data_IF_113611332139
#
_entry.id   IF_113611332139
#
_cell.length_a   1.000
_cell.length_b   1.000
_cell.length_c   1.000
_cell.angle_alpha   90.00
_cell.angle_beta   90.00
_cell.angle_gamma   90.00
#
_symmetry.space_group_name_H-M   'P 1'
#
loop_
_entity.id
_entity.type
_entity.pdbx_description
1 polymer ?
#
# COMPACT_ATOMS: atom_id res chain seq x y z
N UNK A 1 -24.31 1.14 0.90
CA UNK A 1 -25.66 1.99 1.72
C UNK A 1 -26.36 1.02 1.32
N UNK A 2 -27.29 1.13 0.54
CA UNK A 2 -28.65 0.56 -0.48
C UNK A 2 -28.61 -1.05 0.19
N UNK A 3 -27.65 -2.39 -0.14
CA UNK A 3 -27.82 -3.43 0.01
C UNK A 3 -27.46 -3.39 1.99
N UNK A 4 -26.69 -2.43 2.37
CA UNK A 4 -27.41 -3.08 3.89
C UNK A 4 -28.21 -2.46 4.44
N UNK A 5 -28.98 -1.42 3.77
CA UNK A 5 -30.33 -1.09 4.25
C UNK A 5 -31.30 -2.13 3.63
N UNK A 6 -31.39 -3.38 3.09
CA UNK A 6 -32.01 -4.59 2.49
C UNK A 6 -31.35 -5.26 3.65
N UNK A 7 -30.88 -5.46 4.83
CA UNK A 7 -29.75 -6.52 5.62
C UNK A 7 -28.62 -7.09 5.35
N UNK A 8 -28.45 -6.96 4.12
CA UNK A 8 -27.28 -7.75 3.53
C UNK A 8 -25.54 -7.05 4.03
N UNK A 9 -25.10 -8.47 4.81
CA UNK A 9 -23.53 -7.23 5.46
C UNK A 9 -22.64 -7.33 4.58
N UNK A 10 -22.78 -6.26 4.00
CA UNK A 10 -21.03 -5.68 3.11
C UNK A 10 -20.37 -4.96 4.45
N UNK A 11 -19.33 -5.26 3.75
CA UNK A 11 -18.33 -4.81 4.53
C UNK A 11 -17.43 -3.85 3.45
N UNK A 12 -16.38 -2.90 4.14
CA UNK A 12 -15.04 -2.89 3.20
C UNK A 12 -14.13 -2.85 4.34
N UNK A 13 -12.85 -2.41 3.89
CA UNK A 13 -11.74 -2.35 4.40
C UNK A 13 -10.68 -1.25 3.56
N UNK A 14 -9.71 -0.37 4.35
CA UNK A 14 -8.91 0.87 3.80
C UNK A 14 -8.17 0.92 4.24
N UNK A 15 -6.88 0.88 3.93
CA UNK A 15 -5.28 2.13 4.56
C UNK A 15 -5.06 3.48 4.43
N UNK A 16 -4.71 3.81 5.00
CA UNK A 16 -5.28 6.26 4.99
C UNK A 16 -4.29 6.24 4.51
N UNK A 17 -3.55 5.72 3.30
CA UNK A 17 -2.52 6.71 2.23
C UNK A 17 -3.28 6.78 0.90
N UNK A 18 -3.32 8.10 0.22
CA UNK A 18 -3.54 8.39 -1.13
C UNK A 18 -2.49 7.62 -2.15
N UNK A 19 -2.07 6.56 -2.03
CA UNK A 19 -0.98 5.81 -2.79
C UNK A 19 -1.54 4.54 -2.87
N UNK A 20 -1.08 4.45 -4.63
CA UNK A 20 -1.80 3.25 -5.14
C UNK A 20 -0.26 2.09 -5.12
N UNK A 21 -0.13 0.80 -5.56
CA UNK A 21 0.59 0.19 -5.75
C UNK A 21 1.59 -0.60 -4.71
N UNK A 22 1.41 -2.27 -4.47
CA UNK A 22 1.86 -2.83 -3.73
C UNK A 22 3.23 -2.78 -4.08
N UNK A 23 4.09 -2.61 -3.20
CA UNK A 23 5.24 -2.50 -3.20
C UNK A 23 6.56 -1.96 -3.74
N UNK A 24 6.01 -0.88 -4.74
CA UNK A 24 6.57 -0.13 -6.00
C UNK A 24 7.03 -0.55 -6.65
N UNK A 25 5.76 -1.69 -7.14
CA UNK A 25 5.80 -1.97 -8.67
C UNK A 25 4.69 -1.91 -9.45
N UNK A 26 4.87 -0.57 -9.82
CA UNK A 26 4.01 0.19 -10.96
C UNK A 26 4.95 -0.33 -11.89
N UNK A 27 4.26 -1.30 -12.66
CA UNK A 27 5.00 -1.38 -14.50
C UNK A 27 3.61 -0.59 -15.67
N UNK A 28 4.57 -0.07 -15.87
CA UNK A 28 3.75 0.79 -17.36
C UNK A 28 3.80 0.64 -18.71
N UNK A 29 4.75 -0.94 -18.64
CA UNK A 29 4.95 -1.62 -19.59
C UNK A 29 3.89 -2.89 -19.75
N UNK A 30 3.04 -2.79 -20.83
CA UNK A 30 2.45 -3.90 -20.92
C UNK A 30 2.82 -5.12 -20.67
N UNK A 31 2.20 -6.03 -19.87
CA UNK A 31 2.99 -7.61 -19.20
C UNK A 31 3.42 -8.55 -20.65
N UNK A 32 2.65 -8.63 -21.58
CA UNK A 32 2.69 -9.14 -22.73
C UNK A 32 4.05 -8.63 -23.72
N UNK A 33 4.37 -7.84 -23.54
CA UNK A 33 5.79 -6.70 -23.90
C UNK A 33 6.84 -7.12 -23.05
N UNK A 34 6.60 -7.61 -21.81
CA UNK A 34 8.22 -7.75 -21.15
C UNK A 34 8.30 -9.18 -21.36
N UNK A 35 7.33 -10.50 -21.83
CA UNK A 35 7.39 -12.02 -22.37
C UNK A 35 8.03 -11.76 -23.41
N UNK A 36 8.30 -13.46 -23.86
CA UNK A 36 8.60 -14.24 -24.60
C UNK A 36 7.63 -14.26 -25.84
N UNK A 37 7.89 -14.68 -27.06
CA UNK A 37 6.74 -14.62 -27.78
C UNK A 37 6.03 -16.50 -27.77
N UNK A 38 6.14 -17.00 -26.81
CA UNK A 38 5.38 -18.06 -26.27
C UNK A 38 5.04 -17.58 -24.86
N UNK A 39 5.38 -16.38 -24.73
CA UNK A 39 4.40 -15.96 -23.45
C UNK A 39 5.24 -16.62 -21.86
N UNK A 40 6.12 -16.48 -21.97
CA UNK A 40 7.11 -17.40 -21.08
C UNK A 40 8.25 -16.06 -20.40
N UNK A 41 8.21 -15.89 -19.29
CA UNK A 41 9.28 -14.94 -18.62
C UNK A 41 11.03 -16.37 -18.65
N UNK A 42 11.09 -15.94 -19.92
CA UNK A 42 12.65 -16.50 -20.36
C UNK A 42 13.79 -16.17 -20.76
N UNK A 43 13.48 -13.89 -20.68
CA UNK A 43 14.27 -13.30 -21.36
C UNK A 43 13.89 -12.50 -20.39
N UNK A 44 15.65 -11.13 -20.15
CA UNK A 44 15.39 -10.16 -19.23
C UNK A 44 14.04 -9.33 -19.82
N UNK A 45 13.32 -8.16 -19.15
CA UNK A 45 12.51 -7.70 -19.82
C UNK A 45 12.83 -6.34 -20.66
N UNK A 46 13.77 -6.06 -21.02
CA UNK A 46 14.56 -5.12 -21.39
C UNK A 46 14.66 -5.83 -22.63
N UNK A 47 15.04 -7.32 -23.08
CA UNK A 47 15.32 -7.75 -24.35
C UNK A 47 13.85 -7.91 -24.93
N UNK A 48 12.97 -8.68 -24.16
CA UNK A 48 11.83 -9.20 -24.63
C UNK A 48 10.95 -7.62 -24.89
N UNK A 49 10.95 -6.68 -24.46
CA UNK A 49 10.71 -5.22 -25.27
C UNK A 49 11.24 -4.95 -26.38
N UNK A 50 12.60 -4.90 -26.43
CA UNK A 50 13.02 -4.48 -27.81
C UNK A 50 12.98 -6.09 -28.79
N UNK A 51 12.74 -6.74 -28.57
CA UNK A 51 12.18 -7.57 -29.57
C UNK A 51 10.66 -6.87 -30.53
N UNK A 52 9.92 -6.84 -29.61
CA UNK A 52 8.25 -6.49 -30.23
C UNK A 52 8.32 -5.10 -30.40
N UNK A 53 9.38 -4.10 -30.13
CA UNK A 53 9.60 -2.83 -30.77
C UNK A 53 10.44 -2.60 -32.16
N UNK A 54 10.93 -3.69 -32.77
CA UNK A 54 11.26 -4.29 -33.69
C UNK A 54 10.02 -4.33 -34.62
N UNK A 55 8.99 -4.59 -34.16
CA UNK A 55 7.45 -4.96 -35.11
C UNK A 55 6.82 -3.36 -34.65
N UNK A 56 6.35 -2.47 -36.03
CA UNK A 56 5.69 -1.74 -36.00
C UNK A 56 4.34 -1.52 -35.53
N UNK A 57 3.82 -2.96 -35.81
CA UNK A 57 2.02 -3.07 -35.12
C UNK A 57 2.22 -3.10 -33.52
N UNK A 58 2.85 -3.91 -33.60
CA UNK A 58 3.38 -4.57 -31.99
C UNK A 58 3.84 -2.75 -31.28
N UNK A 59 4.95 -2.16 -31.82
CA UNK A 59 5.03 -0.98 -31.00
C UNK A 59 4.00 0.36 -30.88
N UNK A 60 2.95 0.01 -31.56
CA UNK A 60 1.85 0.80 -31.60
C UNK A 60 0.85 0.47 -30.98
N UNK A 61 0.83 -1.00 -30.59
CA UNK A 61 -0.38 -1.23 -29.24
C UNK A 61 0.43 -0.93 -27.99
N UNK A 62 1.97 -0.96 -27.82
CA UNK A 62 2.84 -0.96 -26.82
C UNK A 62 2.49 0.57 -26.21
N UNK A 63 2.62 1.99 -27.27
CA UNK A 63 2.41 3.14 -26.70
C UNK A 63 0.60 2.89 -26.79
N UNK A 64 0.32 2.94 -27.16
CA UNK A 64 -1.46 3.03 -26.93
C UNK A 64 -2.02 2.18 -25.27
N UNK A 65 -0.94 0.89 -25.10
CA UNK A 65 -1.26 0.63 -23.75
C UNK A 65 -0.37 1.13 -22.60
N UNK A 66 0.67 1.78 -23.19
CA UNK A 66 1.63 2.54 -21.81
C UNK A 66 0.50 4.15 -22.10
N UNK A 67 0.33 4.57 -23.08
CA UNK A 67 -0.88 5.46 -22.83
C UNK A 67 -1.72 5.54 -21.72
N UNK A 68 -2.47 4.49 -21.98
CA UNK A 68 -3.91 4.20 -20.85
C UNK A 68 -3.51 3.85 -19.56
N UNK A 69 -2.26 2.95 -19.21
CA UNK A 69 -1.98 2.87 -18.13
C UNK A 69 -1.55 3.87 -17.13
N UNK A 70 -0.89 5.45 -17.94
CA UNK A 70 -0.26 6.36 -17.22
C UNK A 70 -1.34 6.87 -17.07
N UNK A 71 -2.47 7.19 -18.53
CA UNK A 71 -4.24 7.84 -17.87
C UNK A 71 -4.98 7.36 -16.30
N UNK A 72 -4.87 6.15 -16.83
CA UNK A 72 -5.80 5.29 -15.31
C UNK A 72 -4.80 5.33 -14.05
N UNK A 73 -3.44 5.94 -13.96
CA UNK A 73 -2.82 6.27 -12.87
C UNK A 73 -3.36 7.78 -12.47
N UNK A 74 -3.83 8.55 -13.30
CA UNK A 74 -4.27 9.79 -12.88
C UNK A 74 -2.94 11.01 -13.83
N UNK A 75 -2.24 10.19 -14.76
CA UNK A 75 -1.40 11.15 -15.03
C UNK A 75 -0.05 10.52 -15.07
N UNK A 76 1.31 11.27 -15.90
CA UNK A 76 2.13 10.83 -15.86
C UNK A 76 3.32 11.48 -14.52
N UNK A 77 2.70 12.28 -14.18
CA UNK A 77 2.63 13.68 -13.08
C UNK A 77 2.51 12.25 -11.63
N UNK A 78 1.72 11.67 -11.80
CA UNK A 78 1.41 10.64 -10.86
C UNK A 78 2.32 9.46 -10.82
N UNK A 79 3.07 9.28 -11.81
CA UNK A 79 4.45 8.03 -11.57
C UNK A 79 5.48 8.61 -11.18
N UNK A 80 6.07 8.12 -9.55
CA UNK A 80 7.30 8.61 -9.00
C UNK A 80 8.08 7.37 -9.06
N UNK A 81 9.62 7.39 -9.68
CA UNK A 81 10.45 6.95 -9.30
C UNK A 81 11.06 6.15 -8.12
N UNK A 82 11.23 4.79 -7.78
CA UNK A 82 11.91 5.02 -6.32
C UNK A 82 12.95 4.22 -6.01
N UNK A 83 13.14 3.21 -6.92
CA UNK A 83 14.65 2.58 -7.05
C UNK A 83 15.18 2.68 -8.56
N UNK A 84 16.35 2.76 -8.70
CA UNK A 84 16.53 3.04 -10.15
C UNK A 84 18.39 3.11 -10.41
N UNK A 85 18.85 2.96 -11.37
CA UNK A 85 20.27 2.35 -11.70
C UNK A 85 20.69 3.93 -11.36
N UNK A 86 19.98 4.68 -12.34
CA UNK A 86 20.34 6.20 -12.15
C UNK A 86 19.76 6.89 -11.00
N UNK A 87 20.43 7.43 -10.06
CA UNK A 87 19.69 7.86 -8.84
C UNK A 87 19.40 9.08 -8.81
N UNK A 88 19.72 9.63 -10.25
CA UNK A 88 19.15 11.35 -10.27
C UNK A 88 17.84 10.95 -10.54
N UNK A 89 17.37 10.10 -10.89
CA UNK A 89 15.64 10.04 -11.12
C UNK A 89 15.22 9.46 -9.81
N UNK A 90 15.51 8.93 -8.70
CA UNK A 90 14.93 8.82 -7.77
C UNK A 90 13.95 10.00 -6.78
N UNK A 91 13.08 10.30 -7.07
CA UNK A 91 12.03 10.86 -6.52
C UNK A 91 11.20 11.64 -7.39
N UNK A 92 11.79 11.67 -8.50
CA UNK A 92 10.84 12.47 -9.41
C UNK A 92 10.05 11.70 -10.08
N UNK A 93 8.88 12.52 -10.99
CA UNK A 93 7.65 11.37 -11.35
C UNK A 93 8.12 11.79 -13.18
N UNK A 94 7.45 11.01 -13.93
CA UNK A 94 7.89 10.16 -15.17
C UNK A 94 7.66 11.90 -15.70
N UNK A 95 6.81 12.70 -15.60
CA UNK A 95 6.47 13.79 -16.43
C UNK A 95 7.83 14.64 -16.24
N UNK A 96 8.20 15.22 -15.26
CA UNK A 96 9.76 15.83 -15.15
C UNK A 96 10.73 14.83 -15.42
N UNK A 97 10.89 13.93 -15.58
CA UNK A 97 12.21 13.42 -16.60
C UNK A 97 11.94 13.09 -17.82
N UNK A 98 10.66 13.26 -18.24
CA UNK A 98 10.28 13.17 -19.84
C UNK A 98 10.61 15.03 -20.71
N UNK A 99 10.20 15.79 -19.47
CA UNK A 99 10.31 17.56 -19.74
C UNK A 99 12.15 17.44 -20.17
N UNK A 100 12.76 17.08 -18.46
CA UNK A 100 14.35 17.16 -19.08
C UNK A 100 15.09 16.76 -19.76
N UNK A 101 13.91 15.57 -20.59
CA UNK A 101 14.97 14.68 -22.10
C UNK A 101 14.49 15.41 -23.00
N UNK A 102 13.33 15.91 -22.68
CA UNK A 102 12.78 16.84 -24.08
C UNK A 102 11.76 15.50 -25.45
N UNK A 103 11.14 14.54 -24.40
CA UNK A 103 10.73 13.75 -25.08
C UNK A 103 9.44 13.54 -24.60
N UNK A 104 8.05 12.62 -25.29
CA UNK A 104 6.90 12.27 -24.47
C UNK A 104 6.77 10.96 -23.28
N UNK A 105 5.86 11.00 -22.44
CA UNK A 105 5.94 10.50 -20.94
C UNK A 105 5.99 8.94 -21.67
N UNK A 106 5.09 8.67 -22.72
CA UNK A 106 4.80 7.19 -23.13
C UNK A 106 6.08 6.66 -23.34
N UNK A 107 7.28 7.40 -24.18
CA UNK A 107 8.24 7.31 -25.17
C UNK A 107 9.32 6.94 -23.52
N UNK A 108 9.23 7.78 -22.83
CA UNK A 108 10.06 7.99 -21.34
C UNK A 108 9.78 6.64 -20.65
N UNK A 109 8.84 6.05 -20.59
CA UNK A 109 8.21 4.67 -19.83
C UNK A 109 9.05 3.64 -20.58
N UNK A 110 9.16 3.83 -22.28
CA UNK A 110 9.94 2.53 -23.03
C UNK A 110 11.39 2.85 -22.63
N UNK A 111 12.28 4.10 -22.75
CA UNK A 111 13.37 4.44 -22.20
C UNK A 111 13.24 4.29 -20.44
N UNK A 112 12.78 4.33 -19.68
CA UNK A 112 13.42 3.56 -18.29
C UNK A 112 13.20 2.00 -18.40
N UNK A 113 12.74 1.06 -18.51
CA UNK A 113 12.54 -0.34 -18.91
C UNK A 113 14.11 -0.23 -19.65
N UNK A 114 14.67 0.29 -20.86
CA UNK A 114 15.85 -0.61 -21.64
C UNK A 114 16.92 0.38 -21.20
N UNK A 115 16.77 0.73 -20.48
CA UNK A 115 18.54 1.62 -19.66
C UNK A 115 17.97 1.67 -18.47
N UNK A 116 17.47 1.09 -17.60
CA UNK A 116 17.11 0.59 -16.38
C UNK A 116 18.04 -0.78 -16.04
N UNK A 117 17.26 -1.61 -14.91
CA UNK A 117 17.66 -2.62 -14.87
C UNK A 117 16.80 -3.54 -15.62
N UNK A 118 17.94 -4.86 -16.51
CA UNK A 118 17.26 -5.22 -17.57
C UNK A 118 16.66 -6.46 -17.02
N UNK A 119 16.72 -6.85 -15.96
CA UNK A 119 16.00 -7.78 -15.23
C UNK A 119 14.56 -7.33 -14.87
N UNK A 120 14.58 -6.24 -14.80
CA UNK A 120 13.28 -5.67 -14.11
C UNK A 120 12.35 -5.25 -14.70
N UNK A 121 10.82 -5.80 -14.50
CA UNK A 121 9.53 -4.96 -14.82
C UNK A 121 9.29 -3.28 -14.67
N UNK A 122 9.91 -2.73 -15.56
CA UNK A 122 9.99 -1.18 -15.53
C UNK A 122 10.99 -0.77 -15.39
N UNK A 123 12.37 -1.73 -15.51
CA UNK A 123 13.83 -0.71 -15.54
C UNK A 123 13.99 -0.76 -13.98
N UNK A 124 13.38 -0.45 -13.02
CA UNK A 124 13.09 -0.34 -11.56
C UNK A 124 11.73 -0.39 -10.97
N UNK A 125 12.17 0.67 -9.92
CA UNK A 125 10.69 0.52 -8.46
C UNK A 125 10.00 1.59 -9.08
N UNK A 126 8.95 1.57 -9.64
CA UNK A 126 7.93 3.07 -9.71
C UNK A 126 6.70 2.81 -8.78
N UNK A 127 6.06 4.15 -8.74
CA UNK A 127 4.93 4.23 -7.64
C UNK A 127 3.91 5.33 -8.27
N UNK A 128 2.59 4.94 -7.92
CA UNK A 128 1.72 5.26 -8.69
C UNK A 128 0.95 6.39 -7.26
N UNK A 129 0.90 7.39 -7.27
CA UNK A 129 0.04 8.37 -6.78
C UNK A 129 -1.12 8.55 -7.31
N UNK A 130 -2.12 7.50 -7.41
CA UNK A 130 -2.92 7.42 -8.09
C UNK A 130 -4.51 7.54 -7.54
N UNK A 131 -4.41 7.63 -6.09
CA UNK A 131 -5.88 7.95 -5.15
C UNK A 131 -5.92 9.23 -4.55
N UNK A 132 -7.08 9.78 -4.58
CA UNK A 132 -7.65 11.14 -3.95
C UNK A 132 -7.60 10.40 -2.79
N UNK A 133 -6.78 11.85 -2.09
CA UNK A 133 -6.84 12.19 -0.51
C UNK A 133 -8.94 12.23 -0.32
N UNK A 134 -9.30 13.16 -0.91
CA UNK A 134 -10.72 13.38 -0.55
C UNK A 134 -11.52 12.27 -0.69
N UNK A 135 -11.16 11.01 -1.51
CA UNK A 135 -11.53 9.54 -1.62
C UNK A 135 -11.30 8.76 -0.22
N UNK A 136 -9.90 9.05 -0.18
CA UNK A 136 -9.32 7.82 1.03
C UNK A 136 -10.45 8.89 1.99
N UNK A 137 -10.39 9.87 2.50
CA UNK A 137 -11.45 10.92 3.86
C UNK A 137 -12.39 10.32 3.57
N UNK A 138 -13.60 9.98 2.50
CA UNK A 138 -14.58 9.93 2.49
C UNK A 138 -14.98 8.47 2.87
N UNK A 139 -14.08 7.65 2.38
CA UNK A 139 -14.38 6.01 2.63
C UNK A 139 -13.99 5.77 4.17
N UNK A 140 -12.86 6.94 4.66
CA UNK A 140 -12.13 6.29 6.12
C UNK A 140 -13.55 6.85 7.23
N UNK A 141 -14.32 7.71 6.90
CA UNK A 141 -15.08 8.35 7.46
C UNK A 141 -16.84 7.31 7.80
N UNK A 142 -16.79 6.50 7.14
CA UNK A 142 -17.72 5.71 6.39
C UNK A 142 -17.36 4.37 7.85
N UNK A 143 -19.21 4.22 8.56
CA UNK A 143 -19.25 3.32 10.03
C UNK A 143 -18.93 1.62 9.55
N UNK A 144 -18.72 1.36 8.20
CA UNK A 144 -18.37 -0.12 7.59
C UNK A 144 -17.53 -0.43 7.30
N UNK A 145 -16.38 0.71 6.94
CA UNK A 145 -15.23 0.24 6.88
C UNK A 145 -14.00 0.14 7.82
N UNK A 146 -13.16 -0.79 7.73
CA UNK A 146 -12.65 -1.50 8.53
C UNK A 146 -11.23 -0.61 7.99
N UNK A 147 -10.36 -0.64 9.08
CA UNK A 147 -8.64 -0.17 9.00
C UNK A 147 -8.25 -1.37 8.61
N UNK A 148 -7.32 -1.12 7.75
CA UNK A 148 -6.94 -2.71 6.86
C UNK A 148 -4.90 -1.98 6.24
N UNK A 149 -4.03 -2.50 6.61
CA UNK A 149 -2.60 -2.13 5.96
C UNK A 149 -2.32 -2.59 4.70
N UNK A 150 -2.93 -3.42 4.61
CA UNK A 150 -2.68 -4.10 2.57
C UNK A 150 -1.30 -4.16 3.08
N UNK A 151 -0.32 -4.34 4.32
CA UNK A 151 1.05 -4.55 4.56
C UNK A 151 0.73 -5.85 4.61
N UNK A 152 2.44 -6.35 3.76
CA UNK A 152 3.06 -7.78 3.88
C UNK A 152 4.23 -7.72 5.18
N UNK A 153 4.83 -8.66 5.68
CA UNK A 153 6.21 -8.44 6.63
C UNK A 153 7.23 -8.01 5.35
N UNK A 154 7.34 -6.62 6.51
CA UNK A 154 9.02 -6.05 5.57
C UNK A 154 10.27 -6.12 6.65
N UNK A 155 11.17 -6.25 5.89
CA UNK A 155 12.29 -6.26 6.76
C UNK A 155 13.20 -5.30 5.98
N UNK A 156 14.43 -4.59 6.36
CA UNK A 156 15.24 -3.46 6.21
C UNK A 156 16.08 -3.97 4.54
N UNK A 157 16.19 -5.70 4.70
CA UNK A 157 17.15 -5.95 3.47
C UNK A 157 15.65 -6.25 2.68
N UNK A 158 14.69 -6.24 2.48
CA UNK A 158 13.88 -5.97 1.05
C UNK A 158 13.15 -4.69 0.09
N UNK A 159 14.45 -3.82 1.25
CA UNK A 159 14.32 -2.78 0.09
C UNK A 159 13.31 -1.85 0.03
N UNK A 160 12.84 -0.82 -0.95
CA UNK A 160 11.78 0.05 -0.38
C UNK A 160 10.24 -0.61 -0.64
N UNK A 161 9.43 -0.54 0.66
CA UNK A 161 7.87 -0.91 0.94
C UNK A 161 6.82 0.12 0.71
N UNK A 162 6.07 -0.10 1.10
CA UNK A 162 4.83 1.09 0.84
C UNK A 162 4.45 1.43 2.54
N UNK A 163 4.37 2.50 2.72
CA UNK A 163 4.71 2.65 4.23
C UNK A 163 3.62 2.61 4.95
N UNK A 164 2.28 2.27 4.28
CA UNK A 164 0.98 1.42 5.05
C UNK A 164 1.86 0.10 5.95
N UNK A 165 2.62 -0.34 5.32
CA UNK A 165 3.38 -1.44 6.42
C UNK A 165 3.88 -1.31 7.74
N UNK A 166 3.94 -0.12 7.54
CA UNK A 166 4.17 0.59 9.40
C UNK A 166 3.33 1.83 10.21
N UNK A 167 2.95 2.28 8.87
CA UNK A 167 2.37 3.39 9.74
C UNK A 167 0.39 3.17 9.59
N UNK A 168 0.22 2.38 8.63
CA UNK A 168 -1.48 2.64 9.07
C UNK A 168 -2.35 2.25 10.23
N UNK A 169 -2.22 1.61 11.42
CA UNK A 169 -2.73 2.27 12.37
C UNK A 169 -2.61 3.65 13.06
N UNK A 170 -1.60 4.20 13.68
CA UNK A 170 -1.09 5.38 13.65
C UNK A 170 -1.52 6.72 12.86
N UNK A 171 -1.57 6.07 11.52
CA UNK A 171 -1.93 7.17 10.88
C UNK A 171 -3.53 7.59 10.77
N UNK A 172 -4.24 6.42 11.04
CA UNK A 172 -5.66 6.70 11.06
C UNK A 172 -5.94 7.69 12.05
N UNK A 173 -4.98 7.64 13.44
CA UNK A 173 -5.50 8.17 14.20
C UNK A 173 -4.76 9.53 14.72
N UNK A 174 -3.49 9.79 13.74
CA UNK A 174 -3.41 10.87 14.22
C UNK A 174 -3.64 11.81 13.50
N UNK A 175 -3.54 11.29 12.06
CA UNK A 175 -3.99 12.67 10.67
C UNK A 175 -5.70 12.78 10.12
N UNK A 176 -6.04 11.76 10.69
CA UNK A 176 -7.56 11.57 10.54
C UNK A 176 -8.68 11.47 11.42
N UNK A 177 -8.23 11.59 12.96
CA UNK A 177 -8.69 11.42 14.21
C UNK A 177 -8.78 13.09 14.76
N UNK A 178 -7.36 12.98 14.81
CA UNK A 178 -6.88 14.07 15.58
C UNK A 178 -6.68 15.65 14.85
N UNK A 179 -5.43 15.20 14.08
CA UNK A 179 -5.07 16.45 12.49
C UNK A 179 -6.48 17.15 12.10
N UNK A 180 -6.74 16.28 10.90
CA UNK A 180 -8.46 17.01 10.75
C UNK A 180 -9.32 16.53 10.65
N UNK A 181 -9.73 15.76 11.88
CA UNK A 181 -10.90 15.72 12.15
C UNK A 181 -12.23 15.38 11.13
N UNK A 182 -11.75 14.39 10.82
CA UNK A 182 -12.52 13.89 9.23
C UNK A 182 -13.35 12.66 10.43
N UNK A 183 -12.79 12.21 11.53
CA UNK A 183 -13.49 10.78 12.27
C UNK A 183 -13.33 11.39 13.42
N UNK A 184 -13.96 10.79 14.42
CA UNK A 184 -13.44 10.87 15.67
C UNK A 184 -12.90 9.79 16.32
N UNK A 185 -11.64 10.28 17.29
CA UNK A 185 -10.85 9.37 18.35
C UNK A 185 -11.68 7.69 18.13
N UNK A 186 -12.71 7.89 18.62
CA UNK A 186 -13.35 6.62 18.97
C UNK A 186 -14.30 5.98 17.66
N UNK A 187 -13.89 6.39 16.81
CA UNK A 187 -14.34 5.90 15.38
C UNK A 187 -13.14 5.21 15.07
N UNK A 188 -11.86 6.13 15.05
CA UNK A 188 -10.42 5.66 14.05
C UNK A 188 -10.46 3.93 15.23
N UNK A 189 -10.33 4.15 16.55
CA UNK A 189 -10.33 3.00 17.30
C UNK A 189 -11.28 1.99 17.01
N UNK A 190 -12.70 1.67 17.12
CA UNK A 190 -13.73 1.24 16.69
C UNK A 190 -13.51 0.40 14.84
N UNK A 191 -12.91 1.02 13.77
CA UNK A 191 -12.65 0.73 12.61
C UNK A 191 -11.37 -0.06 12.69
N UNK A 192 -10.21 -0.50 13.93
CA UNK A 192 -9.12 -1.37 13.94
C UNK A 192 -9.59 -1.88 15.03
N UNK A 193 -10.77 -1.99 15.98
CA UNK A 193 -10.80 -3.15 17.03
C UNK A 193 -12.62 -4.29 16.70
N UNK A 194 -13.42 -3.18 17.31
CA UNK A 194 -14.68 -4.03 17.16
C UNK A 194 -15.04 -4.07 16.05
N UNK A 195 -15.05 -3.26 14.68
CA UNK A 195 -15.38 -3.47 13.92
C UNK A 195 -15.06 -5.05 12.74
N UNK A 196 -13.49 -4.84 12.66
CA UNK A 196 -13.39 -6.21 11.96
C UNK A 196 -13.06 -7.18 12.88
N UNK A 197 -13.38 -7.17 14.31
CA UNK A 197 -14.22 -8.71 15.32
C UNK A 197 -15.26 -8.96 14.65
N UNK A 198 -16.30 -8.02 14.56
CA UNK A 198 -17.62 -8.22 14.10
C UNK A 198 -17.05 -8.65 12.51
N UNK A 199 -16.61 -8.12 11.74
CA UNK A 199 -16.71 -9.12 10.55
C UNK A 199 -16.05 -10.07 10.47
N UNK A 200 -15.23 -10.37 10.90
CA UNK A 200 -14.73 -11.89 11.33
C UNK A 200 -15.61 -12.90 12.39
N UNK A 201 -16.52 -12.25 13.09
CA UNK A 201 -17.17 -13.14 14.21
C UNK A 201 -16.56 -13.47 15.39
N UNK A 202 -15.84 -12.65 15.32
CA UNK A 202 -14.82 -12.85 17.26
C UNK A 202 -15.87 -12.26 18.13
N UNK A 203 -16.21 -12.93 18.76
CA UNK A 203 -17.60 -12.50 20.02
C UNK A 203 -16.46 -12.20 21.45
N UNK A 204 -15.40 -12.55 21.34
CA UNK A 204 -14.81 -12.52 22.47
C UNK A 204 -13.32 -11.77 22.90
N UNK A 205 -13.12 -11.19 21.20
CA UNK A 205 -12.40 -10.19 21.02
C UNK A 205 -12.82 -8.44 20.42
N UNK A 206 -11.67 -7.29 20.01
CA UNK A 206 -12.28 -6.01 19.67
C UNK A 206 -12.54 -5.24 20.45
N UNK A 207 -13.44 -5.43 21.81
CA UNK A 207 -13.58 -4.77 23.00
C UNK A 207 -12.87 -4.93 24.37
N UNK A 208 -12.74 -4.02 25.35
CA UNK A 208 -12.37 -3.80 26.57
C UNK A 208 -13.72 -4.34 27.60
N UNK A 209 -13.56 -5.68 27.79
CA UNK A 209 -14.84 -5.84 28.84
C UNK A 209 -14.26 -7.34 29.66
N UNK A 210 -14.96 -7.25 30.28
CA UNK A 210 -14.65 -8.42 31.66
C UNK A 210 -15.24 -9.99 30.75
N UNK A 211 -14.35 -10.55 30.93
CA UNK A 211 -14.38 -12.34 29.82
C UNK A 211 -13.97 -11.94 28.64
N UNK A 212 -13.43 -11.52 28.10
CA UNK A 212 -12.55 -10.90 26.52
C UNK A 212 -11.20 -11.32 26.83
N UNK A 213 -10.71 -11.30 25.50
CA UNK A 213 -9.04 -11.65 25.50
C UNK A 213 -8.34 -10.38 25.94
N UNK A 214 -7.35 -10.50 26.60
CA UNK A 214 -6.44 -9.23 26.94
C UNK A 214 -5.47 -9.18 25.74
N UNK A 215 -6.22 -8.54 24.57
CA UNK A 215 -5.33 -7.89 23.32
C UNK A 215 -5.59 -6.37 23.64
N UNK A 216 -4.62 -5.61 24.07
CA UNK A 216 -4.90 -4.41 24.36
C UNK A 216 -3.39 -3.91 23.59
N UNK A 217 -3.93 -2.10 23.49
CA UNK A 217 -2.95 -1.07 22.93
C UNK A 217 -2.57 -0.44 24.23
N UNK A 218 -1.33 0.39 24.58
CA UNK A 218 -1.26 1.47 25.20
C UNK A 218 -0.64 2.45 24.47
N UNK A 219 -1.34 3.45 24.37
CA UNK A 219 -0.32 4.71 23.70
C UNK A 219 -0.45 5.87 24.05
N UNK A 220 0.56 6.65 24.05
CA UNK A 220 -0.13 7.52 24.36
C UNK A 220 -0.20 9.35 23.02
N UNK A 221 -1.23 9.48 23.49
CA UNK A 221 -2.31 10.69 22.24
C UNK A 221 -1.40 11.31 21.59
N UNK A 222 -0.52 12.42 22.65
CA UNK A 222 0.44 13.56 22.07
C UNK A 222 1.45 13.29 21.04
N UNK A 223 1.99 11.65 21.49
CA UNK A 223 3.26 11.59 20.56
C UNK A 223 2.71 10.31 19.57
N UNK A 224 1.90 9.93 19.39
CA UNK A 224 1.08 8.48 18.16
C UNK A 224 1.38 9.54 16.61
N UNK A 225 2.23 8.69 15.78
CA UNK A 225 2.60 9.29 14.81
C UNK A 225 3.08 8.04 14.14
N UNK A 226 2.61 8.09 12.71
CA UNK A 226 3.32 7.28 12.11
C UNK A 226 4.62 7.74 10.98
N UNK A 227 5.67 7.42 11.28
CA UNK A 227 7.48 7.87 11.16
C UNK A 227 7.60 7.23 9.70
N UNK A 228 7.09 5.88 9.04
CA UNK A 228 7.18 5.53 7.74
C UNK A 228 6.70 6.08 6.46
N UNK A 229 7.73 6.98 5.83
CA UNK A 229 7.54 7.63 4.50
C UNK A 229 8.37 6.85 3.49
N UNK A 230 8.03 7.41 2.24
CA UNK A 230 7.94 7.03 1.01
C UNK A 230 9.77 6.15 0.97
N UNK A 231 10.46 7.11 0.48
CA UNK A 231 11.78 6.90 0.74
C UNK A 231 12.54 6.53 2.44
N UNK A 232 11.77 6.00 3.25
CA UNK A 232 11.94 5.86 4.83
C UNK A 232 10.94 5.00 5.55
N UNK A 233 10.91 3.91 4.56
CA UNK A 233 9.09 3.36 4.60
C UNK A 233 9.39 2.39 5.81
N UNK A 234 11.07 1.66 6.43
CA UNK A 234 11.57 1.19 7.42
C UNK A 234 10.86 1.86 8.85
N UNK A 235 10.34 2.15 9.40
CA UNK A 235 10.72 3.06 10.50
C UNK A 235 9.41 2.70 11.58
N UNK A 236 9.58 2.32 12.68
CA UNK A 236 8.40 1.89 13.39
C UNK A 236 7.88 3.59 13.72
N UNK A 237 6.22 2.94 13.97
CA UNK A 237 5.65 4.07 15.00
C UNK A 237 6.02 4.29 16.34
N UNK A 238 5.59 5.83 16.78
CA UNK A 238 6.05 6.30 17.77
C UNK A 238 4.53 6.52 18.82
N UNK A 239 5.02 6.51 20.05
CA UNK A 239 4.19 7.00 20.75
C UNK A 239 3.36 5.27 21.38
N UNK A 240 3.36 4.16 20.88
CA UNK A 240 2.77 2.59 20.96
C UNK A 240 3.80 2.30 22.04
N UNK A 241 3.33 2.30 23.52
CA UNK A 241 3.52 2.55 24.77
C UNK A 241 4.08 0.65 24.90
N UNK A 242 2.78 0.08 25.33
CA UNK A 242 2.39 -1.37 25.39
C UNK A 242 1.53 -2.03 24.39
N UNK A 243 1.49 -3.44 24.08
CA UNK A 243 0.97 -4.67 23.45
C UNK A 243 0.97 -5.74 23.91
N UNK A 244 -0.15 -6.16 24.61
CA UNK A 244 -0.59 -7.13 25.01
C UNK A 244 -1.11 -8.08 24.08
N UNK A 245 -0.97 -9.67 23.56
CA UNK A 245 -1.53 -10.35 22.96
C UNK A 245 -1.90 -11.66 23.74
N UNK A 246 -3.44 -11.73 24.00
CA UNK A 246 -3.43 -12.68 24.76
C UNK A 246 -3.14 -12.36 26.24
N UNK A 247 -3.00 -11.53 27.03
CA UNK A 247 -2.90 -10.82 28.58
C UNK A 247 -1.13 -11.23 28.52
N UNK A 248 -0.03 -11.34 27.52
CA UNK A 248 1.43 -11.64 27.30
C UNK A 248 1.69 -10.10 26.95
N UNK A 249 2.74 -9.51 27.51
CA UNK A 249 3.09 -8.34 26.62
C UNK A 249 4.35 -9.00 25.53
N UNK A 250 4.04 -7.87 24.29
CA UNK A 250 5.11 -8.35 22.97
C UNK A 250 5.32 -6.98 23.11
N UNK A 251 5.22 -5.69 23.38
CA UNK A 251 5.89 -4.57 23.25
C UNK A 251 5.69 -3.70 24.83
N UNK A 252 6.91 -3.46 25.31
CA UNK A 252 6.97 -2.29 26.83
C UNK A 252 7.90 -1.51 26.89
N UNK A 253 7.33 -0.50 26.94
CA UNK A 253 7.59 0.63 26.88
C UNK A 253 8.52 0.97 25.82
N UNK A 254 7.79 0.76 24.87
CA UNK A 254 7.89 1.10 23.32
C UNK A 254 9.14 -0.04 22.43
N UNK A 255 9.88 -1.13 23.41
CA UNK A 255 10.22 -2.02 23.23
C UNK A 255 10.04 -3.54 22.88
N UNK A 256 9.91 -4.00 21.54
CA UNK A 256 9.41 -5.58 21.06
C UNK A 256 10.05 -6.65 21.50
N UNK A 257 9.38 -7.37 22.29
CA UNK A 257 9.82 -8.45 23.28
C UNK A 257 9.86 -9.69 22.65
N UNK A 258 9.55 -9.55 21.37
CA UNK A 258 9.18 -11.07 20.64
C UNK A 258 8.78 -12.26 21.46
N UNK A 259 8.01 -12.14 22.25
CA UNK A 259 6.86 -12.95 23.12
C UNK A 259 5.82 -13.23 21.46
N UNK A 260 5.37 -14.89 21.72
CA UNK A 260 4.69 -15.38 20.63
C UNK A 260 3.61 -16.00 21.16
N UNK A 261 2.63 -14.86 22.12
CA UNK A 261 1.72 -15.44 22.84
C UNK A 261 0.64 -15.96 21.62
N UNK A 262 0.85 -15.85 20.29
CA UNK A 262 0.10 -15.66 19.29
C UNK A 262 -1.49 -17.11 19.70
N UNK A 263 -2.50 -16.92 19.16
CA UNK A 263 -3.08 -18.21 18.86
C UNK A 263 -3.63 -18.54 17.21
N UNK A 264 -4.12 -19.37 17.29
CA UNK A 264 -4.67 -19.76 15.72
C UNK A 264 -6.01 -19.44 15.73
N UNK A 265 -6.78 -18.27 15.35
CA UNK A 265 -8.13 -18.28 15.24
C UNK A 265 -8.61 -19.27 14.84
N UNK A 266 -9.30 -20.16 15.09
CA UNK A 266 -10.06 -21.08 13.85
C UNK A 266 -11.02 -20.82 13.17
N UNK A 267 -11.98 -20.88 12.01
CA UNK A 267 -12.58 -20.41 11.67
C UNK A 267 -14.10 -21.22 12.05
N UNK A 268 -15.12 -20.26 12.27
CA UNK A 268 -16.13 -21.05 13.16
C UNK A 268 -16.71 -22.11 12.13
N UNK A 269 -16.66 -23.40 12.44
CA UNK A 269 -17.41 -24.34 11.42
C UNK A 269 -19.10 -23.93 11.55
N UNK A 270 -19.43 -23.95 10.65
CA UNK A 270 -20.69 -22.94 10.09
C UNK A 270 -22.06 -22.83 11.07
N UNK A 271 -22.54 -21.59 11.57
CA UNK A 271 -24.16 -21.62 11.85
C UNK A 271 -24.78 -20.78 10.79
#
# INVERSE_FOLDING_TARGET
QRARDEGVRVWADQYPYATSGSDGNTVLIPDWALLDPNGRRGRPPAEALRGHLADPASEAAILRDIEHEIRRRGGADRVVVFDYPDRELIGRNLQEIADARGIDPVRMAIALQLEGDAHQPGGGRLRGFSLSEIDVRAYAAQPWVATASDGGIALPVDGPVHPRFYGTFPRKIREYALDTGVISLEHAIRSQTSLPARIMGLDDRGEIREGYWADLVVFDLESLRDTSTFFEPHQYAEGIEHVFVNGEPVVENGHILYALPGRVIPSRKGR
#
